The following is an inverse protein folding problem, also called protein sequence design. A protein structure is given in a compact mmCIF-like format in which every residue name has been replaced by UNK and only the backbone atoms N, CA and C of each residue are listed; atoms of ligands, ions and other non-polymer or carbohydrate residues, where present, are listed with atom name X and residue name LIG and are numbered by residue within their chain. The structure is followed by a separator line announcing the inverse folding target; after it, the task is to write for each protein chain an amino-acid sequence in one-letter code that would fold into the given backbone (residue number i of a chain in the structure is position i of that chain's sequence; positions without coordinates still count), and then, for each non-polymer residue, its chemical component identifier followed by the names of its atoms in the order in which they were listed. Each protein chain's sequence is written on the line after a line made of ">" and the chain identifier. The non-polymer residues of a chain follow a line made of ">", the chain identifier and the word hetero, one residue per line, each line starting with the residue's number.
data_IF_368935253598
#
_entry.id   IF_368935253598
#
_cell.length_a   1.000
_cell.length_b   1.000
_cell.length_c   1.000
_cell.angle_alpha   90.00
_cell.angle_beta   90.00
_cell.angle_gamma   90.00
#
_symmetry.space_group_name_H-M   'P 1'
#
loop_
_entity.id
_entity.type
_entity.pdbx_description
1 polymer ?
#
# COMPACT_ATOMS: atom_id res chain seq x y z
N UNK A 1 10.86 0.49 17.48
CA UNK A 1 11.91 -0.05 16.40
C UNK A 1 12.55 0.56 16.02
N UNK A 2 13.92 0.46 15.78
CA UNK A 2 15.07 1.03 15.23
C UNK A 2 15.13 0.10 13.76
N UNK A 3 15.37 1.41 12.77
CA UNK A 3 15.40 1.48 11.43
C UNK A 3 16.93 0.91 10.61
N UNK A 4 18.25 0.58 11.70
CA UNK A 4 19.60 0.60 11.50
C UNK A 4 19.89 -0.61 11.73
N UNK A 5 18.96 -1.95 11.73
CA UNK A 5 19.62 -3.35 12.55
C UNK A 5 19.35 -3.80 10.75
N UNK A 6 21.05 -4.25 10.86
CA UNK A 6 21.81 -4.74 9.59
C UNK A 6 21.07 -6.29 8.76
N UNK A 7 20.32 -6.61 9.99
CA UNK A 7 19.66 -8.17 9.32
C UNK A 7 18.18 -8.04 8.83
N UNK A 8 18.15 -6.64 8.24
CA UNK A 8 17.23 -6.46 6.88
C UNK A 8 18.20 -5.92 5.47
N UNK A 9 18.83 -6.74 5.07
CA UNK A 9 19.27 -5.95 3.67
C UNK A 9 18.43 -4.73 2.47
N UNK A 10 17.41 -5.01 2.84
CA UNK A 10 16.63 -4.08 1.99
C UNK A 10 15.55 -3.20 2.71
N UNK A 11 15.32 -1.98 2.68
CA UNK A 11 14.21 -1.39 3.37
C UNK A 11 12.59 -1.76 2.18
N UNK A 12 12.03 -1.78 3.56
CA UNK A 12 10.29 -1.91 3.68
C UNK A 12 10.09 -0.93 2.05
N UNK A 13 10.07 0.22 1.93
CA UNK A 13 9.79 0.60 0.88
C UNK A 13 10.39 0.72 -0.60
N UNK A 14 11.47 -0.01 -0.55
CA UNK A 14 12.18 -0.43 -1.76
C UNK A 14 11.73 -1.95 -2.57
N UNK A 15 11.06 -2.94 -0.89
CA UNK A 15 10.64 -4.32 -1.34
C UNK A 15 9.18 -3.60 -1.76
N UNK A 16 8.36 -2.57 -1.35
CA UNK A 16 7.51 -2.31 -1.55
C UNK A 16 7.15 -1.54 -2.78
N UNK A 17 8.32 -1.09 -3.76
CA UNK A 17 8.39 -0.73 -4.65
C UNK A 17 8.45 -1.72 -5.73
N UNK A 18 9.17 -2.63 -5.49
CA UNK A 18 9.58 -3.82 -5.95
C UNK A 18 8.06 -4.39 -6.55
N UNK A 19 7.18 -4.70 -5.39
CA UNK A 19 5.83 -5.42 -5.40
C UNK A 19 4.98 -4.39 -6.04
N UNK A 20 5.18 -3.16 -6.07
CA UNK A 20 3.95 -2.63 -6.80
C UNK A 20 4.36 -2.03 -8.38
N UNK A 21 6.15 -2.63 -8.72
CA UNK A 21 6.40 -2.58 -10.06
C UNK A 21 5.31 -4.11 -10.96
N UNK A 22 6.12 -4.96 -9.76
CA UNK A 22 5.16 -6.45 -10.48
C UNK A 22 3.91 -6.15 -10.72
N UNK A 23 3.18 -6.03 -9.69
CA UNK A 23 1.85 -5.59 -9.98
C UNK A 23 1.16 -4.58 -10.78
N UNK A 24 2.40 -3.49 -11.24
CA UNK A 24 1.59 -2.78 -12.43
C UNK A 24 2.06 -2.94 -13.68
N UNK A 25 2.99 -3.86 -14.20
CA UNK A 25 3.76 -4.18 -14.84
C UNK A 25 3.09 -5.46 -15.78
N UNK A 26 2.62 -6.47 -14.46
CA UNK A 26 1.99 -7.80 -14.60
C UNK A 26 3.49 -8.73 -14.89
N UNK A 27 4.77 -8.23 -14.91
CA UNK A 27 5.93 -8.72 -15.33
C UNK A 27 5.90 -10.02 -14.57
N UNK A 28 6.53 -11.17 -14.92
CA UNK A 28 7.30 -12.17 -14.08
C UNK A 28 8.31 -11.86 -13.25
N UNK A 29 8.02 -12.81 -12.23
CA UNK A 29 8.64 -12.49 -11.02
C UNK A 29 10.85 -12.53 -11.20
N UNK A 30 10.43 -13.19 -11.90
CA UNK A 30 12.20 -13.04 -12.77
C UNK A 30 12.46 -12.24 -13.07
N UNK A 31 12.25 -11.65 -14.08
CA UNK A 31 12.08 -10.51 -15.11
C UNK A 31 12.27 -9.15 -13.71
N UNK A 32 12.66 -9.43 -12.63
CA UNK A 32 12.73 -7.92 -11.82
C UNK A 32 13.82 -7.50 -11.86
N UNK A 33 14.50 -6.17 -12.59
CA UNK A 33 15.86 -5.21 -12.04
C UNK A 33 16.42 -5.76 -11.32
N UNK A 34 17.37 -5.41 -10.97
CA UNK A 34 18.33 -5.78 -10.36
C UNK A 34 18.59 -4.43 -9.49
N UNK A 35 18.27 -3.29 -10.17
CA UNK A 35 18.22 -2.27 -9.10
C UNK A 35 17.31 -2.37 -8.27
N UNK A 36 16.31 -3.49 -7.70
CA UNK A 36 15.16 -3.08 -6.75
C UNK A 36 15.77 -4.55 -5.90
N UNK A 37 15.29 -4.86 -4.71
CA UNK A 37 15.14 -6.03 -3.56
C UNK A 37 15.10 -7.31 -4.41
N UNK A 38 16.31 -8.44 -4.13
CA UNK A 38 15.41 -9.68 -4.84
C UNK A 38 14.25 -10.26 -5.23
N UNK A 39 13.99 -10.86 -5.99
CA UNK A 39 12.27 -10.74 -6.59
C UNK A 39 12.13 -12.01 -5.37
N UNK A 40 13.06 -12.71 -4.84
CA UNK A 40 12.35 -13.95 -3.72
C UNK A 40 12.23 -12.62 -2.43
N UNK A 41 13.02 -11.76 -2.18
CA UNK A 41 12.97 -11.11 -0.88
C UNK A 41 11.57 -10.62 -0.92
N UNK A 42 11.57 -10.18 -2.19
CA UNK A 42 10.23 -9.06 -2.05
C UNK A 42 8.88 -10.27 -2.42
N UNK A 43 9.09 -11.89 -3.06
CA UNK A 43 7.80 -12.52 -3.08
C UNK A 43 7.34 -12.87 -1.80
N UNK A 44 8.32 -13.17 -0.63
CA UNK A 44 8.39 -13.28 0.92
C UNK A 44 7.70 -12.47 1.54
N UNK A 45 8.09 -11.30 1.68
CA UNK A 45 7.69 -10.06 2.43
C UNK A 45 6.47 -9.65 1.92
N UNK A 46 5.84 -9.76 0.58
CA UNK A 46 4.54 -9.60 -0.15
C UNK A 46 3.79 -10.66 1.00
N UNK A 47 3.87 -12.00 0.74
CA UNK A 47 3.56 -13.13 1.06
C UNK A 47 3.04 -13.04 2.76
N UNK A 48 3.94 -12.66 3.24
CA UNK A 48 3.84 -12.24 5.23
C UNK A 48 2.59 -11.01 5.41
N UNK A 49 2.93 -9.58 4.33
CA UNK A 49 1.39 -8.76 3.85
C UNK A 49 0.58 -8.89 3.98
N UNK A 50 0.29 -10.13 3.07
CA UNK A 50 -1.07 -10.48 2.75
C UNK A 50 -1.46 -11.43 3.78
N UNK A 51 -0.52 -12.42 4.45
CA UNK A 51 -1.06 -13.18 5.74
C UNK A 51 -1.35 -12.16 7.07
N UNK A 52 -0.73 -11.13 6.67
CA UNK A 52 -0.96 -10.24 8.28
C UNK A 52 -2.02 -8.93 7.65
N UNK A 53 -2.63 -9.38 6.64
CA UNK A 53 -4.17 -8.49 6.19
C UNK A 53 -3.62 -6.67 5.88
N UNK A 54 -2.47 -6.58 5.65
CA UNK A 54 -1.98 -5.34 6.22
C UNK A 54 -2.40 -4.40 5.04
N UNK A 55 -3.02 -5.23 3.68
CA UNK A 55 -3.71 -3.77 2.52
C UNK A 55 -4.86 -3.69 3.00
N UNK A 56 -5.71 -4.79 3.38
CA UNK A 56 -6.94 -4.64 3.93
C UNK A 56 -6.63 -3.50 5.48
N UNK A 57 -6.26 -3.97 6.18
CA UNK A 57 -5.98 -2.93 7.17
C UNK A 57 -5.52 -1.12 6.61
N UNK A 58 -5.14 -0.80 5.98
CA UNK A 58 -4.62 0.22 5.15
C UNK A 58 -5.49 0.89 4.45
N UNK A 59 -6.26 0.10 3.69
CA UNK A 59 -7.58 -0.09 3.00
C UNK A 59 -9.19 0.82 3.63
N UNK A 60 -9.00 0.16 5.48
CA UNK A 60 -9.77 0.38 6.59
C UNK A 60 -9.47 2.19 6.63
N UNK A 61 -8.42 2.12 7.34
CA UNK A 61 -7.59 3.31 7.89
C UNK A 61 -8.21 4.32 6.88
N UNK A 62 -8.03 4.16 5.32
CA UNK A 62 -8.23 5.05 4.20
C UNK A 62 -9.88 5.96 4.44
N UNK A 63 -10.36 4.29 4.43
CA UNK A 63 -11.86 4.65 4.55
C UNK A 63 -12.62 5.75 5.93
N UNK A 64 -11.75 5.08 6.58
CA UNK A 64 -12.39 5.46 8.49
C UNK A 64 -11.78 7.61 8.24
N UNK A 65 -10.23 7.85 7.99
CA UNK A 65 -10.21 8.75 7.73
C UNK A 65 -10.66 9.67 6.39
N UNK A 66 -11.67 9.19 5.38
CA UNK A 66 -12.32 10.35 4.58
C UNK A 66 -13.50 9.94 4.90
N UNK A 67 -14.38 9.04 6.26
CA UNK A 67 -15.73 9.30 6.72
C UNK A 67 -15.13 10.63 7.85
N UNK A 68 -14.15 10.34 8.35
CA UNK A 68 -13.78 11.42 9.28
C UNK A 68 -14.00 12.72 8.50
N UNK A 69 -13.49 12.90 7.19
CA UNK A 69 -13.28 14.33 6.76
C UNK A 69 -14.88 14.54 5.92
N UNK A 70 -15.63 13.76 5.75
CA UNK A 70 -16.94 13.81 5.75
C UNK A 70 -17.65 14.54 6.44
N UNK A 71 -17.58 14.19 7.70
CA UNK A 71 -18.43 14.39 8.80
C UNK A 71 -17.95 15.86 8.72
N UNK A 72 -17.31 16.75 8.66
CA UNK A 72 -17.04 17.88 9.02
C UNK A 72 -16.85 18.94 7.62
N UNK A 73 -16.79 18.41 6.67
CA UNK A 73 -17.39 19.06 5.49
C UNK A 73 -18.59 19.86 5.15
N UNK A 74 -18.82 20.74 4.96
CA UNK A 74 -19.94 21.53 5.07
C UNK A 74 -21.20 20.52 4.03
N UNK A 75 -22.07 20.03 4.33
CA UNK A 75 -23.38 19.37 3.85
C UNK A 75 -23.70 20.59 3.09
N UNK A 76 -23.71 20.85 1.27
CA UNK A 76 -24.12 21.24 0.74
C UNK A 76 -25.46 21.28 0.29
N UNK A 77 -26.12 21.61 1.23
CA UNK A 77 -27.65 21.05 1.22
C UNK A 77 -28.30 21.64 -0.40
N UNK A 78 -28.62 20.27 -0.91
CA UNK A 78 -29.01 20.60 -2.34
C UNK A 78 -30.37 21.43 -2.16
N UNK A 79 -30.62 22.38 -1.96
CA UNK A 79 -32.17 23.02 -1.72
C UNK A 79 -32.69 22.57 -3.29
N UNK A 80 -33.85 21.94 -2.93
CA UNK A 80 -35.09 21.48 -4.11
C UNK A 80 -36.00 22.64 -5.12
N UNK A 81 -35.46 23.45 -6.05
CA UNK A 81 -36.38 24.09 -6.96
C UNK A 81 -37.22 23.34 -6.94
N UNK A 82 -38.77 23.21 -6.66
CA UNK A 82 -40.26 22.83 -7.21
C UNK A 82 -40.04 24.51 -7.49
N UNK A 83 -40.64 24.82 -8.87
CA UNK A 83 -41.14 26.07 -9.56
C UNK A 83 -41.14 26.13 -10.61
#
# INVERSE_FOLDING_TARGET
>A
MREDAPQRGHDLREVFNGLRRVIRTGAQWRMMPNDLPPWHTVCQQSRRWLKAGVFEAMAHGLRALLLLGSVIGPQRRRRTKEG
#
